data_IF_969773458136
#
_entry.id   IF_969773458136
#
_cell.length_a   1.000
_cell.length_b   1.000
_cell.length_c   1.000
_cell.angle_alpha   90.00
_cell.angle_beta   90.00
_cell.angle_gamma   90.00
#
_symmetry.space_group_name_H-M   'P 1'
#
loop_
_entity.id
_entity.type
_entity.pdbx_description
1 polymer ?
#
# COMPACT_ATOMS: atom_id res chain seq x y z
N UNK A 1 -9.84 22.40 -23.49
CA UNK A 1 -8.65 21.94 -22.97
C UNK A 1 -7.69 21.89 -23.98
N UNK A 2 -8.33 21.91 -25.71
CA UNK A 2 -7.01 21.99 -26.49
C UNK A 2 -6.11 23.49 -26.55
N UNK A 3 -6.62 24.15 -26.57
CA UNK A 3 -6.57 25.63 -26.89
C UNK A 3 -5.40 25.91 -25.48
N UNK A 4 -5.38 25.44 -24.28
CA UNK A 4 -4.63 25.72 -23.64
C UNK A 4 -3.10 25.28 -23.83
N UNK A 5 -3.23 24.15 -24.16
CA UNK A 5 -1.56 23.42 -24.35
C UNK A 5 -1.21 23.79 -25.82
N UNK A 6 -1.97 24.33 -27.11
CA UNK A 6 -1.65 24.77 -28.33
C UNK A 6 -1.14 26.22 -27.75
N UNK A 7 -1.93 26.51 -26.24
CA UNK A 7 -1.06 28.07 -26.55
C UNK A 7 0.32 28.09 -25.76
N UNK A 8 0.38 27.45 -24.84
CA UNK A 8 2.05 27.04 -24.32
C UNK A 8 3.20 26.31 -24.92
N UNK A 9 2.31 25.67 -26.19
CA UNK A 9 3.24 24.98 -27.18
C UNK A 9 3.67 26.44 -28.40
N UNK A 10 2.98 27.54 -28.63
CA UNK A 10 3.22 28.48 -29.35
C UNK A 10 4.21 29.66 -28.55
N UNK A 11 3.61 29.58 -27.58
CA UNK A 11 4.46 30.27 -26.81
C UNK A 11 6.10 30.05 -26.59
N UNK A 12 6.26 28.80 -26.34
CA UNK A 12 7.27 28.15 -26.45
C UNK A 12 8.43 28.20 -27.73
N UNK A 13 7.18 27.78 -28.85
CA UNK A 13 8.11 28.06 -29.99
C UNK A 13 8.09 29.25 -30.75
N UNK A 14 7.71 30.22 -29.96
CA UNK A 14 7.89 31.65 -29.91
C UNK A 14 9.38 32.20 -29.38
N UNK A 15 8.95 31.61 -27.82
CA UNK A 15 10.75 32.15 -26.76
C UNK A 15 11.71 31.54 -27.78
N UNK A 16 11.73 30.05 -28.31
CA UNK A 16 13.22 29.58 -29.14
C UNK A 16 13.17 30.25 -30.10
N UNK A 17 12.59 30.52 -31.45
CA UNK A 17 12.64 31.68 -32.56
C UNK A 17 12.76 32.39 -32.08
N UNK A 18 12.63 33.80 -31.26
CA UNK A 18 12.95 34.79 -30.62
C UNK A 18 14.20 34.41 -30.35
N UNK A 19 14.95 33.28 -29.85
CA UNK A 19 16.08 33.56 -29.08
C UNK A 19 16.93 33.05 -30.32
N UNK A 20 17.12 32.25 -31.22
CA UNK A 20 17.40 32.08 -32.46
C UNK A 20 17.61 33.22 -33.07
N UNK A 21 16.41 34.31 -33.62
CA UNK A 21 16.75 35.41 -34.03
C UNK A 21 17.62 36.30 -33.84
N UNK A 22 17.75 35.85 -32.09
CA UNK A 22 18.59 37.37 -31.45
C UNK A 22 20.25 37.16 -31.78
N UNK A 23 20.16 35.72 -31.39
CA UNK A 23 21.81 35.09 -31.74
C UNK A 23 22.11 35.18 -33.44
N UNK A 24 21.54 35.25 -34.45
CA UNK A 24 21.57 35.62 -35.90
C UNK A 24 21.88 37.33 -36.11
N UNK A 25 21.57 37.75 -35.26
CA UNK A 25 21.54 39.22 -35.13
C UNK A 25 22.95 39.52 -34.33
N UNK A 26 23.32 38.65 -33.97
CA UNK A 26 24.73 39.01 -33.06
C UNK A 26 24.86 39.65 -31.32
N UNK A 27 23.54 38.97 -31.32
CA UNK A 27 23.21 39.43 -29.90
C UNK A 27 23.31 38.45 -28.88
N UNK A 28 24.81 38.15 -27.72
CA UNK A 28 24.91 37.50 -26.91
C UNK A 28 23.46 36.69 -26.11
N UNK A 29 23.07 35.73 -26.54
CA UNK A 29 21.90 34.78 -25.87
C UNK A 29 22.60 34.22 -24.32
N UNK A 30 23.64 33.77 -24.50
CA UNK A 30 24.05 32.86 -23.47
C UNK A 30 23.50 33.32 -22.20
N UNK A 31 23.71 34.82 -21.60
CA UNK A 31 22.73 35.11 -20.70
C UNK A 31 21.15 34.60 -20.50
N UNK A 32 20.43 34.65 -21.46
CA UNK A 32 19.48 34.41 -21.96
C UNK A 32 18.92 32.84 -21.70
N UNK A 33 20.08 31.87 -22.27
CA UNK A 33 19.62 31.05 -21.95
C UNK A 33 19.93 29.93 -20.88
N UNK A 34 21.14 30.52 -20.15
CA UNK A 34 21.41 30.55 -18.85
C UNK A 34 20.40 30.78 -17.87
N UNK A 35 19.62 32.06 -18.07
CA UNK A 35 18.38 32.03 -17.23
C UNK A 35 17.10 31.10 -17.64
N UNK A 36 17.21 31.02 -18.74
CA UNK A 36 15.89 29.86 -19.19
C UNK A 36 15.82 28.68 -18.38
N UNK A 37 17.35 28.04 -19.04
CA UNK A 37 17.83 26.53 -17.98
C UNK A 37 17.59 26.76 -16.35
N UNK A 38 17.81 27.90 -15.68
CA UNK A 38 17.34 27.87 -14.08
C UNK A 38 16.15 27.91 -14.01
N UNK A 39 15.33 28.74 -14.63
CA UNK A 39 13.67 28.81 -14.96
C UNK A 39 13.47 27.44 -14.96
N UNK A 40 13.92 26.80 -16.29
CA UNK A 40 13.77 25.53 -16.03
C UNK A 40 13.33 24.03 -15.17
N UNK A 41 14.81 24.43 -14.73
CA UNK A 41 15.26 23.53 -13.22
C UNK A 41 14.10 23.69 -12.00
N UNK A 42 13.99 25.33 -11.92
CA UNK A 42 13.15 25.55 -10.72
C UNK A 42 11.63 25.00 -10.98
N UNK A 43 10.68 24.67 -12.40
CA UNK A 43 9.64 24.73 -13.53
C UNK A 43 9.31 22.92 -12.96
N UNK A 44 10.54 22.66 -13.22
CA UNK A 44 10.90 20.66 -12.99
C UNK A 44 10.87 20.49 -11.52
N UNK A 45 11.26 20.83 -10.71
CA UNK A 45 11.23 20.70 -9.36
C UNK A 45 10.23 21.42 -8.59
N UNK A 46 9.72 21.93 -9.17
CA UNK A 46 8.08 22.64 -8.34
C UNK A 46 6.94 21.09 -9.31
N UNK A 47 7.47 20.61 -10.55
CA UNK A 47 6.23 19.58 -11.08
C UNK A 47 7.28 18.13 -10.54
N UNK A 48 7.88 17.54 -9.87
CA UNK A 48 8.56 16.53 -9.37
C UNK A 48 7.53 15.95 -9.16
N UNK A 49 6.83 16.44 -7.76
CA UNK A 49 6.06 15.53 -6.73
C UNK A 49 4.35 14.82 -7.95
N UNK A 50 4.13 15.40 -9.09
CA UNK A 50 3.24 15.58 -9.67
C UNK A 50 3.71 14.50 -10.56
N UNK A 51 4.65 14.79 -11.19
CA UNK A 51 5.42 13.47 -12.21
C UNK A 51 5.84 12.12 -11.41
N UNK A 52 6.12 11.99 -10.31
CA UNK A 52 6.65 10.90 -9.54
C UNK A 52 5.05 10.04 -9.37
N UNK A 53 4.36 10.90 -9.03
CA UNK A 53 2.63 10.48 -8.49
C UNK A 53 2.17 9.72 -9.97
N UNK A 54 2.41 10.35 -11.39
CA UNK A 54 2.04 10.01 -12.26
C UNK A 54 2.36 8.51 -12.78
N UNK A 55 4.44 8.79 -12.22
CA UNK A 55 4.79 7.15 -13.14
C UNK A 55 4.50 6.01 -12.09
N UNK A 56 4.39 6.34 -10.75
CA UNK A 56 3.49 5.81 -9.79
C UNK A 56 2.29 5.20 -10.15
N UNK A 57 1.56 5.85 -11.07
CA UNK A 57 -0.03 5.08 -10.78
C UNK A 57 0.11 4.14 -12.16
N UNK A 58 0.99 4.44 -12.98
CA UNK A 58 1.27 4.08 -14.61
C UNK A 58 2.07 2.45 -13.85
N UNK A 59 2.68 2.75 -12.69
CA UNK A 59 3.23 1.20 -11.97
C UNK A 59 2.50 0.96 -11.22
N UNK A 60 1.94 0.70 -10.23
CA UNK A 60 0.58 0.54 -9.70
C UNK A 60 -0.22 -0.60 -11.19
N UNK A 61 -0.70 0.14 -12.00
CA UNK A 61 -1.47 -0.72 -12.87
C UNK A 61 -0.18 -1.55 -13.62
N UNK A 62 0.46 -1.76 -13.96
CA UNK A 62 1.31 -2.46 -14.19
C UNK A 62 1.70 -3.30 -14.09
N UNK A 63 2.41 -3.50 -12.77
CA UNK A 63 2.58 -4.26 -11.54
C UNK A 63 1.43 -5.17 -11.01
N UNK A 64 0.55 -4.40 -10.68
CA UNK A 64 -0.67 -4.37 -9.92
C UNK A 64 -0.55 -4.93 -8.49
N UNK A 65 -0.23 -4.78 -7.80
CA UNK A 65 -0.04 -5.40 -6.26
C UNK A 65 -0.93 -5.61 -5.53
N UNK A 66 -2.14 -4.52 -6.04
CA UNK A 66 -3.97 -4.44 -5.93
C UNK A 66 -4.36 -4.64 -6.64
N UNK A 67 -5.90 -4.99 -6.79
CA UNK A 67 -6.79 -4.52 -7.55
C UNK A 67 -7.94 -3.64 -6.78
N UNK A 68 -8.96 -3.26 -8.06
CA UNK A 68 -9.64 -2.41 -7.37
C UNK A 68 -10.95 -3.61 -6.60
N UNK A 69 -11.70 -3.41 -5.26
CA UNK A 69 -11.98 -4.37 -4.93
C UNK A 69 -11.26 -5.11 -3.78
N UNK A 70 -9.53 -4.97 -3.87
CA UNK A 70 -8.79 -5.65 -3.03
C UNK A 70 -9.08 -5.00 -1.50
N UNK A 71 -9.05 -5.58 -0.26
CA UNK A 71 -8.36 -4.82 1.00
C UNK A 71 -6.99 -4.36 1.26
N UNK A 72 -6.99 -3.30 1.40
CA UNK A 72 -5.34 -3.19 1.53
C UNK A 72 -4.97 -1.94 2.88
N UNK A 73 -3.81 -2.67 3.65
CA UNK A 73 -3.34 -1.74 5.19
C UNK A 73 -2.01 -1.08 4.28
N UNK A 74 -1.66 0.20 4.17
CA UNK A 74 -0.92 1.02 3.55
C UNK A 74 -0.62 2.21 5.09
N UNK A 75 0.84 1.30 5.44
CA UNK A 75 1.17 2.46 6.86
C UNK A 75 -0.12 2.12 7.96
N UNK A 76 -0.66 3.54 8.61
CA UNK A 76 -1.79 3.48 8.89
C UNK A 76 -3.08 3.77 8.51
N UNK A 77 -3.39 3.83 7.23
CA UNK A 77 -4.62 3.49 6.46
C UNK A 77 -4.83 2.13 5.91
N UNK A 78 -6.16 1.78 6.13
CA UNK A 78 -6.45 0.54 5.91
C UNK A 78 -8.09 0.94 5.16
N UNK A 79 -8.37 0.15 4.08
CA UNK A 79 -9.28 -0.42 3.60
C UNK A 79 -9.53 -0.80 1.94
N UNK A 80 -11.04 -0.78 1.52
CA UNK A 80 -11.34 -1.21 -0.18
C UNK A 80 -10.92 -0.70 -0.94
N UNK A 81 -9.69 -1.11 -1.64
CA UNK A 81 -9.66 -0.16 -3.07
C UNK A 81 -10.77 0.13 -4.33
N UNK A 82 -11.45 1.08 -4.11
CA UNK A 82 -12.43 1.88 -5.22
C UNK A 82 -12.18 2.17 -6.40
N UNK A 83 -10.84 2.57 -6.48
CA UNK A 83 -10.80 3.50 -7.97
C UNK A 83 -9.06 3.87 -7.59
N UNK A 84 -8.67 3.24 -9.05
CA UNK A 84 -6.93 3.35 -9.63
C UNK A 84 -6.76 4.43 -10.50
N UNK A 85 -6.72 5.88 -10.28
CA UNK A 85 -6.81 7.25 -10.77
C UNK A 85 -5.51 7.37 -11.26
N UNK A 86 -4.82 8.00 -12.39
CA UNK A 86 -3.38 8.31 -12.61
C UNK A 86 -2.36 8.57 -11.39
N UNK A 87 -2.90 9.71 -11.19
CA UNK A 87 -2.62 10.00 -9.50
C UNK A 87 -2.77 10.29 -8.48
N UNK A 88 -3.88 9.15 -8.06
CA UNK A 88 -4.09 8.97 -6.62
C UNK A 88 -5.16 7.79 -6.90
N UNK A 89 -4.77 6.91 -5.38
CA UNK A 89 -6.10 5.59 -5.53
C UNK A 89 -6.57 5.72 -4.48
N UNK A 90 -8.09 5.44 -4.28
CA UNK A 90 -9.16 6.18 -3.32
C UNK A 90 -9.37 4.59 -3.06
N UNK A 91 -9.38 5.21 -1.54
CA UNK A 91 -9.63 3.38 -0.33
C UNK A 91 -10.77 4.27 0.14
N UNK A 92 -11.54 2.88 0.67
CA UNK A 92 -12.72 3.33 1.45
C UNK A 92 -12.66 2.26 2.84
N UNK A 93 -12.32 3.14 4.12
CA UNK A 93 -12.15 2.53 5.18
C UNK A 93 -13.13 2.19 5.96
N UNK A 94 -12.98 0.89 6.89
CA UNK A 94 -13.99 0.46 7.45
C UNK A 94 -15.14 1.32 8.02
N UNK A 95 -14.34 2.45 8.70
CA UNK A 95 -15.44 3.25 9.05
C UNK A 95 -16.59 3.80 7.71
N UNK A 96 -16.26 3.64 6.53
CA UNK A 96 -17.16 4.25 5.83
C UNK A 96 -16.74 5.61 4.56
N UNK A 97 -15.38 6.14 5.59
CA UNK A 97 -14.88 6.82 4.52
C UNK A 97 -14.36 6.84 3.69
N UNK A 98 -14.22 7.76 2.77
CA UNK A 98 -13.43 8.12 1.44
C UNK A 98 -12.10 8.64 1.75
N UNK A 99 -11.10 7.43 1.39
CA UNK A 99 -9.39 8.39 1.61
C UNK A 99 -8.69 8.23 0.27
N UNK A 100 -8.39 9.48 0.16
CA UNK A 100 -7.69 9.68 -1.01
C UNK A 100 -6.29 9.54 -0.70
N UNK A 101 -5.52 9.14 -1.73
CA UNK A 101 -3.87 8.77 -1.20
C UNK A 101 -3.20 8.86 -2.75
N UNK A 102 -2.26 9.73 -2.91
CA UNK A 102 -1.46 10.07 -3.77
C UNK A 102 -0.35 8.62 -4.34
N UNK A 103 -0.58 8.14 -5.29
CA UNK A 103 0.01 7.23 -5.76
C UNK A 103 2.12 6.73 -5.52
N UNK A 104 2.44 8.11 -5.58
CA UNK A 104 3.83 7.90 -5.07
C UNK A 104 4.20 7.63 -3.55
N UNK A 105 2.88 8.08 -2.81
CA UNK A 105 3.03 8.01 -1.46
C UNK A 105 2.89 6.24 -1.15
N UNK A 106 2.15 5.34 -2.05
CA UNK A 106 1.31 4.14 -1.94
C UNK A 106 2.93 3.74 -2.59
N UNK A 107 3.45 3.58 -3.49
CA UNK A 107 4.68 3.13 -4.15
C UNK A 107 5.91 3.48 -3.10
N UNK A 108 6.00 3.83 -2.11
CA UNK A 108 7.20 4.50 -1.01
C UNK A 108 7.13 3.83 0.11
N UNK A 109 5.24 3.23 0.32
CA UNK A 109 5.36 2.61 1.52
C UNK A 109 5.12 0.30 1.60
N UNK A 110 4.83 0.20 2.37
CA UNK A 110 4.83 -1.27 1.58
C UNK A 110 3.08 -1.30 2.44
N UNK A 111 3.10 -2.45 1.53
CA UNK A 111 1.61 -2.46 0.77
C UNK A 111 1.13 -4.03 1.55
N UNK A 112 0.36 -4.24 2.20
CA UNK A 112 -0.46 -5.49 2.81
C UNK A 112 -1.75 -5.79 2.13
N UNK A 113 -1.64 -6.87 1.25
CA UNK A 113 -2.93 -7.05 0.57
C UNK A 113 -3.68 -8.33 0.99
N UNK A 114 -4.38 -8.15 1.88
CA UNK A 114 -5.45 -8.78 2.40
C UNK A 114 -6.05 -10.02 1.67
N UNK A 115 -6.72 -9.72 0.91
CA UNK A 115 -7.83 -10.45 -0.35
C UNK A 115 -6.02 -11.54 -1.12
N UNK A 116 -4.91 -11.50 -1.17
CA UNK A 116 -4.11 -12.06 -1.51
C UNK A 116 -3.18 -12.89 -0.64
N UNK A 117 -3.84 -12.94 0.16
CA UNK A 117 -3.38 -13.80 1.43
C UNK A 117 -3.77 -15.56 0.92
N UNK A 118 -2.76 -15.98 1.32
CA UNK A 118 -2.60 -18.02 1.53
C UNK A 118 -3.52 -18.04 2.31
N UNK A 119 -3.54 -17.47 3.64
CA UNK A 119 -3.73 -18.67 4.62
C UNK A 119 -4.37 -17.22 5.93
N UNK A 120 -5.43 -17.48 6.24
CA UNK A 120 -5.79 -16.36 7.48
C UNK A 120 -5.57 -16.71 8.82
N UNK A 121 -4.66 -15.85 9.50
CA UNK A 121 -4.26 -16.61 11.23
C UNK A 121 -5.22 -16.20 11.72
N UNK A 122 -6.15 -17.62 12.99
CA UNK A 122 -6.75 -17.68 13.51
C UNK A 122 -6.44 -18.35 14.96
N UNK A 123 -6.30 -16.85 15.79
CA UNK A 123 -5.73 -16.92 17.42
C UNK A 123 -6.72 -16.39 17.90
N UNK A 124 -6.94 -17.80 19.08
CA UNK A 124 -8.06 -17.81 20.10
C UNK A 124 -7.05 -18.28 21.72
N UNK A 125 -7.56 -17.83 22.42
CA UNK A 125 -6.97 -18.05 23.74
C UNK A 125 -8.24 -18.68 24.62
N UNK A 126 -7.75 -19.62 25.91
CA UNK A 126 -8.87 -20.00 26.37
C UNK A 126 -8.37 -20.18 28.16
N UNK A 127 -8.77 -19.52 28.78
CA UNK A 127 -8.36 -19.39 30.28
C UNK A 127 -8.51 -20.67 30.91
N UNK A 128 -7.86 -21.07 31.99
CA UNK A 128 -7.88 -22.32 32.46
C UNK A 128 -7.51 -21.75 33.87
N UNK A 129 -8.28 -22.40 35.07
CA UNK A 129 -7.86 -22.26 36.38
C UNK A 129 -7.13 -22.77 36.64
N UNK A 130 -6.17 -22.11 37.71
CA UNK A 130 -4.99 -22.37 38.38
C UNK A 130 -5.21 -24.07 38.77
N UNK A 131 -6.49 -24.43 39.45
CA UNK A 131 -6.67 -25.54 39.56
C UNK A 131 -6.99 -26.98 38.93
N UNK A 132 -6.32 -26.74 37.67
CA UNK A 132 -6.51 -27.38 36.58
C UNK A 132 -5.21 -28.34 36.51
N UNK A 133 -5.45 -29.85 36.60
CA UNK A 133 -4.38 -30.32 36.60
C UNK A 133 -3.70 -30.44 35.64
N UNK A 134 -2.43 -30.73 35.49
CA UNK A 134 -1.18 -31.05 34.47
C UNK A 134 -2.05 -31.88 33.16
N UNK A 135 -2.35 -33.10 33.70
CA UNK A 135 -2.80 -34.00 32.88
C UNK A 135 -4.24 -33.41 32.41
N UNK A 136 -5.34 -32.94 32.94
CA UNK A 136 -6.20 -32.56 31.89
C UNK A 136 -5.77 -31.56 30.90
N UNK A 137 -4.60 -30.73 31.23
CA UNK A 137 -4.32 -29.55 30.54
C UNK A 137 -3.74 -30.19 29.12
N UNK A 138 -2.61 -31.61 29.31
CA UNK A 138 -2.24 -32.02 28.08
C UNK A 138 -3.36 -32.88 27.32
N UNK A 139 -4.50 -33.50 28.16
CA UNK A 139 -5.50 -33.94 27.20
C UNK A 139 -6.48 -32.92 26.40
N UNK A 140 -6.57 -31.40 27.36
CA UNK A 140 -7.43 -31.06 26.41
C UNK A 140 -5.87 -30.14 25.06
N UNK A 141 -5.16 -30.28 25.14
CA UNK A 141 -4.15 -29.61 23.94
C UNK A 141 -4.38 -30.62 22.93
N UNK A 142 -4.04 -32.04 23.14
CA UNK A 142 -4.18 -32.96 22.72
C UNK A 142 -5.61 -33.20 22.06
N UNK A 143 -6.72 -33.01 22.61
CA UNK A 143 -7.90 -33.37 21.65
C UNK A 143 -8.38 -31.69 21.27
N UNK A 144 -7.96 -30.67 21.19
CA UNK A 144 -7.93 -29.04 20.75
C UNK A 144 -7.28 -29.53 19.18
N UNK A 145 -6.07 -30.19 19.27
CA UNK A 145 -5.32 -29.94 18.25
C UNK A 145 -5.41 -31.53 17.39
N UNK A 146 -6.16 -32.33 17.77
CA UNK A 146 -6.89 -33.30 16.90
C UNK A 146 -8.02 -32.94 16.21
N UNK A 147 -9.08 -32.46 16.80
CA UNK A 147 -10.47 -31.57 16.54
C UNK A 147 -9.75 -30.57 16.13
N UNK A 148 -8.63 -29.65 15.70
CA UNK A 148 -8.88 -28.39 14.59
C UNK A 148 -8.22 -29.36 13.10
N UNK A 149 -7.31 -29.88 13.27
CA UNK A 149 -6.42 -31.05 12.42
C UNK A 149 -7.67 -31.89 11.53
N UNK A 150 -8.91 -32.05 12.20
CA UNK A 150 -9.77 -32.80 11.45
C UNK A 150 -10.76 -31.87 10.62
N UNK A 151 -10.43 -30.42 10.78
CA UNK A 151 -10.76 -29.50 9.89
C UNK A 151 -10.64 -29.31 8.57
N UNK A 152 -11.85 -29.59 7.91
CA UNK A 152 -10.87 -29.23 5.47
C UNK A 152 -10.67 -28.26 5.56
N UNK A 153 -10.95 -27.08 6.67
CA UNK A 153 -10.20 -25.62 6.14
C UNK A 153 -9.02 -25.01 7.35
N UNK A 154 -9.03 -25.93 7.65
CA UNK A 154 -7.50 -25.76 8.81
C UNK A 154 -6.53 -26.53 8.24
N UNK A 155 -5.05 -25.84 7.96
CA UNK A 155 -3.84 -26.19 7.33
C UNK A 155 -3.21 -27.02 8.38
N UNK A 156 -3.23 -28.48 8.59
CA UNK A 156 -2.83 -29.37 9.15
C UNK A 156 -1.04 -28.97 10.14
N UNK A 157 -0.99 -28.74 9.14
CA UNK A 157 0.65 -28.41 9.74
C UNK A 157 0.43 -26.87 10.57
N UNK A 158 -0.31 -26.15 10.41
CA UNK A 158 -0.02 -24.76 10.99
C UNK A 158 -1.19 -24.80 12.13
N UNK A 159 -1.25 -26.07 13.06
CA UNK A 159 -2.01 -26.22 14.39
C UNK A 159 -0.49 -26.05 15.20
N UNK A 160 -0.87 -25.09 16.18
CA UNK A 160 0.23 -24.83 17.20
C UNK A 160 -0.94 -24.42 18.78
N UNK A 161 -0.20 -25.16 19.35
CA UNK A 161 -1.51 -25.23 20.46
C UNK A 161 -0.19 -25.08 21.87
N UNK A 162 0.18 -23.86 22.67
CA UNK A 162 1.18 -23.30 23.33
C UNK A 162 0.33 -22.77 24.88
N UNK A 163 1.11 -23.28 26.05
CA UNK A 163 0.99 -22.02 27.14
C UNK A 163 1.64 -20.58 27.01
N UNK A 164 0.87 -19.41 26.48
CA UNK A 164 1.41 -18.05 26.29
C UNK A 164 1.57 -17.56 27.60
N UNK A 165 0.73 -17.55 28.47
CA UNK A 165 0.66 -16.15 29.92
C UNK A 165 -0.04 -17.10 31.14
N UNK A 166 0.75 -16.59 32.06
CA UNK A 166 0.16 -16.91 33.58
C UNK A 166 -0.55 -15.74 33.97
N UNK A 167 -1.72 -15.41 33.24
CA UNK A 167 -2.45 -14.09 34.42
C UNK A 167 -2.79 -14.66 36.02
N UNK A 168 -3.25 -13.17 36.15
CA UNK A 168 -3.30 -13.45 37.92
C UNK A 168 -4.53 -13.99 38.08
N UNK A 169 -5.87 -14.57 37.84
CA UNK A 169 -6.39 -15.76 37.62
C UNK A 169 -6.74 -16.83 36.88
N UNK A 170 -5.88 -17.03 35.72
CA UNK A 170 -5.92 -18.00 34.77
C UNK A 170 -4.54 -18.43 34.08
N UNK A 171 -4.58 -19.61 33.60
CA UNK A 171 -3.27 -19.53 32.72
C UNK A 171 -3.98 -19.91 31.52
N UNK A 172 -3.40 -19.25 30.41
CA UNK A 172 -3.71 -18.63 29.27
C UNK A 172 -2.94 -19.94 27.86
N UNK A 173 -3.55 -21.17 27.62
CA UNK A 173 -2.69 -21.83 26.27
C UNK A 173 -3.87 -21.10 24.93
N UNK A 174 -2.72 -20.41 24.41
CA UNK A 174 -2.99 -20.08 23.10
C UNK A 174 -3.12 -20.73 21.54
N UNK A 175 -4.09 -20.69 21.32
CA UNK A 175 -4.15 -21.68 19.35
C UNK A 175 -3.97 -20.62 18.59
N UNK A 176 -2.38 -21.01 17.80
CA UNK A 176 -2.32 -20.24 16.32
C UNK A 176 -2.66 -21.92 15.13
N UNK A 177 -3.95 -20.76 14.79
CA UNK A 177 -4.49 -22.15 13.80
C UNK A 177 -4.47 -21.06 12.18
N UNK A 178 -3.35 -21.90 11.33
CA UNK A 178 -3.86 -21.08 9.75
C UNK A 178 -5.41 -21.98 9.17
N UNK A 179 -6.13 -20.80 8.82
CA UNK A 179 -7.49 -21.24 8.45
C UNK A 179 -7.16 -20.96 6.78
N UNK A 180 -7.32 -21.82 5.76
CA UNK A 180 -7.41 -21.37 4.18
C UNK A 180 -8.49 -20.20 3.47
N UNK A 181 -7.58 -19.42 2.81
CA UNK A 181 -8.48 -18.76 2.29
C UNK A 181 -8.97 -18.87 1.27
N UNK A 182 -10.41 -18.70 1.10
CA UNK A 182 -11.06 -19.34 0.29
C UNK A 182 -11.42 -18.32 -1.08
#
# INVERSE_FOLDING_TARGET
MGHFFENIFHALVGLFAGIAMLDRLGVPVSGLLTGAGVAGLAVSLAAQSTLNSLIAGITLVLERPFGIGDYIVLGDCEGTVEDISFRSTRIRSPDNVAITIENSKITAEYIQNYDRRQSRLWKFTIGLTYDTPREKIEQLTADLTAMLQAKPDVQPDGVTIALDKFNDYSIDPVSYTHLRAH
#
